data_IF_268776705627
#
_entry.id   IF_268776705627
#
_cell.length_a   1.000
_cell.length_b   1.000
_cell.length_c   1.000
_cell.angle_alpha   90.00
_cell.angle_beta   90.00
_cell.angle_gamma   90.00
#
_symmetry.space_group_name_H-M   'P 1'
#
loop_
_entity.id
_entity.type
_entity.pdbx_description
1 polymer ?
#
# COMPACT_ATOMS: atom_id res chain seq x y z
N UNK A 1 11.02 6.57 -0.40
CA UNK A 1 9.83 6.43 -1.01
C UNK A 1 10.12 5.82 -2.77
N UNK A 2 9.25 4.69 -2.85
CA UNK A 2 9.65 3.67 -4.14
C UNK A 2 8.66 4.54 -5.26
N UNK A 3 9.49 5.09 -6.38
CA UNK A 3 8.84 5.88 -7.38
C UNK A 3 8.62 4.62 -8.63
N UNK A 4 7.37 4.31 -9.14
CA UNK A 4 7.15 3.14 -10.56
C UNK A 4 5.92 3.64 -11.56
N UNK A 5 6.25 3.37 -12.52
CA UNK A 5 5.07 3.52 -13.37
C UNK A 5 4.85 5.25 -14.08
N UNK A 6 4.01 5.09 -14.71
CA UNK A 6 3.54 6.81 -14.97
C UNK A 6 1.97 6.90 -15.38
N UNK A 7 1.74 7.83 -15.91
CA UNK A 7 0.18 7.92 -15.79
C UNK A 7 -0.28 6.57 -17.07
N UNK A 8 -0.23 6.61 -17.71
CA UNK A 8 -0.57 5.61 -19.27
C UNK A 8 -0.40 3.98 -18.14
N UNK A 9 0.46 3.70 -18.18
CA UNK A 9 0.64 2.11 -17.22
C UNK A 9 -0.52 1.91 -16.08
N UNK A 10 -0.66 2.83 -15.32
CA UNK A 10 -1.45 2.40 -14.15
C UNK A 10 -2.93 3.09 -14.47
N UNK A 11 -2.86 3.35 -15.90
CA UNK A 11 -4.59 3.54 -15.86
C UNK A 11 -5.51 1.89 -15.68
N UNK A 12 -6.57 2.47 -14.88
CA UNK A 12 -7.36 1.41 -14.30
C UNK A 12 -6.62 0.71 -12.91
N UNK A 13 -5.58 1.15 -12.75
CA UNK A 13 -4.57 0.38 -11.72
C UNK A 13 -4.47 1.09 -10.16
N UNK A 14 -5.39 2.13 -10.17
CA UNK A 14 -5.34 2.65 -8.67
C UNK A 14 -5.74 2.05 -7.60
N UNK A 15 -7.06 0.84 -7.61
CA UNK A 15 -7.01 0.10 -6.35
C UNK A 15 -5.85 -0.90 -6.18
N UNK A 16 -4.91 -1.18 -7.17
CA UNK A 16 -4.50 -2.87 -6.91
C UNK A 16 -2.78 -1.79 -6.24
N UNK A 17 -2.80 -0.26 -6.42
CA UNK A 17 -1.48 0.38 -6.18
C UNK A 17 -1.62 0.44 -4.73
N UNK A 18 -2.99 0.91 -4.24
CA UNK A 18 -3.41 1.27 -2.93
C UNK A 18 -3.68 0.22 -2.30
N UNK A 19 -3.60 -1.24 -2.65
CA UNK A 19 -3.63 -2.29 -1.89
C UNK A 19 -2.24 -3.27 -2.01
N UNK A 20 -1.72 -3.23 -2.71
CA UNK A 20 -0.67 -4.00 -2.85
C UNK A 20 0.55 -3.83 -2.05
N UNK A 21 1.20 -2.73 -1.31
CA UNK A 21 1.76 -2.48 -0.35
C UNK A 21 0.92 -3.10 1.02
N UNK A 22 0.05 -3.11 1.00
CA UNK A 22 -0.57 -3.49 2.42
C UNK A 22 -0.69 -5.10 2.24
N UNK A 23 -0.99 -5.53 1.64
CA UNK A 23 -1.02 -7.33 1.13
C UNK A 23 0.40 -7.43 1.09
N UNK A 24 1.76 -6.43 0.64
CA UNK A 24 2.81 -7.39 0.63
C UNK A 24 3.38 -7.37 2.00
N UNK A 25 2.97 -6.92 3.10
CA UNK A 25 2.93 -6.58 4.70
C UNK A 25 2.54 -7.63 5.14
N UNK A 26 1.84 -8.19 4.86
CA UNK A 26 0.68 -9.75 5.01
C UNK A 26 1.88 -10.50 4.99
N UNK A 27 2.42 -11.03 3.92
CA UNK A 27 3.16 -12.62 3.58
C UNK A 27 4.28 -12.37 2.56
N UNK A 28 5.36 -13.08 3.29
CA UNK A 28 6.67 -13.29 2.28
C UNK A 28 7.23 -14.69 1.96
N UNK A 29 8.13 -15.00 1.55
CA UNK A 29 8.65 -16.32 1.50
C UNK A 29 9.12 -16.99 2.94
N UNK A 30 9.65 -16.03 3.28
CA UNK A 30 10.06 -17.09 4.96
C UNK A 30 8.94 -16.65 6.27
N UNK A 31 8.57 -15.63 6.25
CA UNK A 31 7.63 -15.04 7.20
C UNK A 31 6.25 -15.52 6.61
N UNK A 32 5.11 -15.75 7.61
CA UNK A 32 3.73 -14.84 7.56
C UNK A 32 3.30 -13.96 7.66
N UNK A 33 2.04 -13.52 8.30
CA UNK A 33 1.53 -11.48 8.68
C UNK A 33 1.96 -12.00 9.97
N UNK A 34 1.80 -13.06 10.74
CA UNK A 34 2.12 -13.16 12.20
C UNK A 34 3.46 -13.14 12.93
N UNK A 35 3.91 -14.00 12.29
CA UNK A 35 5.91 -13.62 12.70
C UNK A 35 6.30 -12.28 11.99
N UNK A 36 6.03 -11.65 10.90
CA UNK A 36 6.14 -9.92 10.29
C UNK A 36 5.76 -9.45 12.22
N UNK A 37 4.62 -9.91 11.90
CA UNK A 37 4.52 -8.48 13.16
C UNK A 37 5.02 -9.27 14.59
N UNK A 38 5.23 -9.82 14.98
CA UNK A 38 6.01 -10.50 16.43
C UNK A 38 7.32 -10.36 16.38
N UNK A 39 7.41 -9.89 15.00
CA UNK A 39 9.27 -9.90 14.61
C UNK A 39 9.28 -8.22 14.80
N UNK A 40 8.86 -7.27 14.61
CA UNK A 40 8.43 -6.25 14.62
C UNK A 40 8.09 -5.70 15.70
N UNK A 41 7.06 -6.35 16.99
CA UNK A 41 7.28 -6.38 18.48
C UNK A 41 8.98 -6.40 19.25
N UNK A 42 9.00 -7.73 18.81
CA UNK A 42 10.13 -7.56 19.34
C UNK A 42 11.16 -6.77 19.27
N UNK A 43 11.16 -5.91 18.38
CA UNK A 43 12.33 -5.38 18.19
C UNK A 43 11.85 -3.54 18.37
N UNK A 44 10.92 -3.45 18.76
CA UNK A 44 9.75 -2.50 19.28
C UNK A 44 9.72 -0.74 17.86
N UNK A 45 9.63 -2.30 16.72
CA UNK A 45 9.87 -1.14 15.74
C UNK A 45 8.12 -0.90 15.08
N UNK A 46 7.47 -0.27 14.30
CA UNK A 46 6.74 0.06 13.87
C UNK A 46 6.77 0.95 12.37
N UNK A 47 6.25 -0.19 11.66
CA UNK A 47 6.11 -0.07 10.09
C UNK A 47 4.78 0.17 9.25
N UNK A 48 5.22 1.53 8.72
CA UNK A 48 3.85 1.27 8.01
C UNK A 48 4.35 1.37 6.15
N UNK A 49 3.29 0.59 5.69
CA UNK A 49 3.37 0.64 4.20
C UNK A 49 2.39 1.18 3.78
N UNK A 50 2.29 2.25 2.35
CA UNK A 50 1.04 2.40 2.12
C UNK A 50 0.98 2.78 0.21
N UNK A 51 0.07 2.75 0.00
CA UNK A 51 0.49 2.90 -1.98
C UNK A 51 -0.67 3.95 -2.45
N UNK A 52 -0.04 4.56 -3.25
CA UNK A 52 -0.94 5.04 -4.27
C UNK A 52 -0.43 5.26 -5.35
N UNK A 53 -1.15 5.18 -7.09
CA UNK A 53 -0.71 5.50 -8.29
C UNK A 53 1.15 6.42 -8.22
N UNK A 54 1.62 5.51 -8.76
CA UNK A 54 3.36 5.73 -9.16
C UNK A 54 3.94 5.98 -7.71
N UNK A 55 3.92 5.50 -6.55
CA UNK A 55 4.66 5.77 -5.60
C UNK A 55 3.83 4.61 -4.48
N UNK A 56 5.13 4.25 -3.79
CA UNK A 56 5.14 3.35 -2.15
C UNK A 56 5.45 3.69 -1.53
N UNK A 57 5.25 4.25 -0.71
CA UNK A 57 5.86 5.11 0.77
C UNK A 57 5.30 3.80 2.12
N UNK A 58 6.88 4.09 2.35
CA UNK A 58 7.24 3.30 3.78
C UNK A 58 7.89 4.66 4.74
N UNK A 59 7.06 4.21 6.08
CA UNK A 59 7.64 4.44 7.12
C UNK A 59 8.12 3.91 8.32
N UNK A 60 9.13 3.68 8.26
CA UNK A 60 9.59 3.02 9.71
C UNK A 60 9.82 3.68 11.19
N UNK A 61 9.54 3.28 12.08
CA UNK A 61 9.89 3.92 13.84
C UNK A 61 10.76 3.04 14.31
N UNK A 62 11.58 2.86 14.45
CA UNK A 62 12.24 2.06 15.70
C UNK A 62 13.76 2.44 16.23
N UNK A 63 13.70 1.69 17.73
CA UNK A 63 15.57 2.34 17.85
C UNK A 63 16.56 1.75 17.10
N UNK A 64 17.69 2.75 17.39
CA UNK A 64 18.86 2.88 16.45
C UNK A 64 19.60 1.08 15.78
N UNK A 65 19.47 0.77 17.50
CA UNK A 65 20.41 -0.87 17.65
C UNK A 65 19.07 -2.29 16.70
N UNK A 66 17.78 -1.47 16.32
CA UNK A 66 16.81 -2.53 15.93
C UNK A 66 17.10 -2.04 14.16
N UNK A 67 17.25 -1.47 13.72
CA UNK A 67 17.41 -0.40 12.41
C UNK A 67 17.90 -1.62 11.27
N UNK A 68 19.27 -2.03 11.44
CA UNK A 68 19.18 -2.89 10.50
C UNK A 68 18.99 -3.97 10.28
N UNK A 69 17.89 -5.00 11.36
CA UNK A 69 17.24 -5.77 11.28
C UNK A 69 15.51 -5.52 10.63
N UNK A 70 15.42 -4.49 11.17
CA UNK A 70 13.71 -4.17 10.37
C UNK A 70 14.48 -4.14 8.67
N UNK A 71 15.18 -2.80 8.85
CA UNK A 71 14.85 -3.13 7.10
C UNK A 71 15.45 -4.22 6.58
N UNK A 72 15.86 -5.69 7.14
CA UNK A 72 16.00 -6.89 6.51
C UNK A 72 14.63 -7.18 6.30
N UNK A 73 13.41 -6.81 7.38
CA UNK A 73 12.36 -7.33 7.05
C UNK A 73 11.77 -6.94 6.47
N UNK A 74 12.11 -5.41 5.67
CA UNK A 74 11.21 -4.94 4.75
C UNK A 74 12.09 -4.87 3.76
N UNK A 75 13.05 -5.21 3.13
CA UNK A 75 13.90 -6.03 2.11
C UNK A 75 12.88 -7.34 1.70
N UNK A 76 12.89 -8.05 2.61
CA UNK A 76 11.88 -9.53 2.01
C UNK A 76 10.66 -9.38 2.11
N UNK A 77 9.79 -8.17 2.99
CA UNK A 77 8.43 -7.46 2.13
C UNK A 77 8.45 -6.84 0.76
N UNK A 78 9.62 -6.46 0.74
CA UNK A 78 9.37 -5.83 -0.84
C UNK A 78 10.11 -6.46 -2.35
N UNK A 79 10.87 -7.32 -1.26
CA UNK A 79 11.21 -8.14 -2.87
C UNK A 79 11.26 -9.69 -2.97
N UNK A 80 9.67 -10.19 -1.95
CA UNK A 80 9.98 -11.67 -1.83
C UNK A 80 8.55 -11.86 -1.41
N UNK A 81 7.40 -10.93 -1.59
CA UNK A 81 6.42 -10.91 -1.48
C UNK A 81 5.34 -12.18 -1.77
N UNK A 82 4.29 -12.99 -1.27
CA UNK A 82 3.54 -13.92 -1.44
C UNK A 82 2.57 -13.61 -2.04
N UNK A 83 2.07 -12.40 -1.35
CA UNK A 83 0.61 -11.66 -1.92
C UNK A 83 -0.71 -12.78 -2.01
N UNK A 84 -0.66 -12.91 -0.27
CA UNK A 84 -1.62 -14.44 0.08
C UNK A 84 -3.06 -13.58 -0.34
N UNK A 85 -3.92 -14.49 -1.35
CA UNK A 85 -4.72 -14.61 -1.59
C UNK A 85 -6.33 -14.46 -0.19
N UNK A 86 -5.79 -15.02 0.72
CA UNK A 86 -6.86 -15.32 2.14
C UNK A 86 -6.53 -13.69 2.60
N UNK A 87 -5.49 -13.04 2.52
CA UNK A 87 -5.48 -11.85 3.31
C UNK A 87 -5.39 -10.67 2.55
N UNK A 88 -5.95 -10.86 1.68
CA UNK A 88 -6.44 -9.85 0.07
C UNK A 88 -7.83 -9.75 0.63
N UNK A 89 -8.32 -10.83 0.78
CA UNK A 89 -9.83 -10.94 0.85
C UNK A 89 -10.46 -10.53 2.27
N UNK A 90 -9.62 -10.46 3.12
CA UNK A 90 -9.57 -9.78 4.65
C UNK A 90 -9.41 -8.79 4.52
N UNK A 91 -8.56 -8.03 3.72
CA UNK A 91 -8.17 -6.41 3.61
C UNK A 91 -9.42 -6.14 2.86
N UNK A 92 -9.82 -6.57 1.34
CA UNK A 92 -11.11 -6.32 0.78
C UNK A 92 -12.00 -5.91 1.34
N UNK A 93 -12.58 -6.92 2.59
CA UNK A 93 -13.25 -7.30 3.50
C UNK A 93 -13.11 -5.69 4.68
N UNK A 94 -12.80 -5.83 5.19
CA UNK A 94 -11.65 -4.21 5.96
C UNK A 94 -12.28 -3.20 5.29
N UNK A 95 -11.38 -2.98 4.21
CA UNK A 95 -11.96 -1.36 3.27
C UNK A 95 -13.14 -1.06 3.11
N UNK A 96 -13.94 -2.36 2.29
CA UNK A 96 -15.09 -1.93 2.03
C UNK A 96 -16.04 -1.70 3.80
N UNK A 97 -15.86 -2.35 4.45
CA UNK A 97 -16.98 -1.64 5.98
C UNK A 97 -16.24 -0.19 6.36
N UNK A 98 -15.12 -0.10 6.20
CA UNK A 98 -14.59 1.24 6.19
C UNK A 98 -15.20 2.26 5.34
N UNK A 99 -15.04 2.23 4.06
CA UNK A 99 -16.11 2.66 2.97
C UNK A 99 -17.26 2.94 3.25
N UNK A 100 -17.77 1.49 3.92
CA UNK A 100 -19.42 1.93 4.23
C UNK A 100 -19.98 2.69 5.04
N UNK A 101 -18.70 2.91 6.27
CA UNK A 101 -19.12 4.01 7.25
C UNK A 101 -18.71 5.39 7.25
N UNK A 102 -17.84 5.40 5.86
CA UNK A 102 -17.58 6.70 4.88
C UNK A 102 -19.09 7.46 4.56
N UNK A 103 -19.83 6.48 4.01
CA UNK A 103 -21.01 6.63 3.25
C UNK A 103 -21.63 7.55 4.44
N UNK A 104 -21.95 7.38 5.66
CA UNK A 104 -22.71 7.79 6.18
C UNK A 104 -22.56 8.94 6.96
N UNK A 105 -21.10 9.08 6.79
CA UNK A 105 -20.29 10.24 7.64
C UNK A 105 -20.55 11.23 6.45
N UNK A 106 -20.85 12.56 6.84
CA UNK A 106 -21.25 13.90 6.33
C UNK A 106 -19.76 14.29 6.11
N UNK A 107 -18.91 14.25 6.77
CA UNK A 107 -17.69 15.26 6.83
C UNK A 107 -16.69 14.59 5.37
N UNK A 108 -17.01 13.17 5.42
CA UNK A 108 -16.42 12.24 4.66
C UNK A 108 -16.95 12.51 3.15
N UNK A 109 -18.10 12.90 3.50
CA UNK A 109 -19.06 13.28 1.67
C UNK A 109 -18.34 14.52 1.09
N UNK A 110 -18.45 15.76 2.43
CA UNK A 110 -17.94 17.07 1.60
C UNK A 110 -16.94 17.34 0.82
N UNK A 111 -15.80 16.30 1.89
CA UNK A 111 -14.46 16.37 1.49
C UNK A 111 -13.87 15.71 -0.05
N UNK A 112 -15.16 14.20 -0.42
CA UNK A 112 -14.94 13.85 -1.58
C UNK A 112 -16.02 14.87 -2.46
N UNK A 113 -16.57 15.36 -2.31
CA UNK A 113 -17.18 16.22 -3.02
C UNK A 113 -16.02 17.24 -3.72
N UNK A 114 -15.93 18.07 -2.70
CA UNK A 114 -14.54 19.27 -3.45
C UNK A 114 -13.49 18.61 -4.15
N UNK A 115 -12.72 17.31 -3.71
CA UNK A 115 -12.28 16.42 -4.20
C UNK A 115 -12.41 16.01 -5.99
N UNK A 116 -13.49 15.75 -6.08
CA UNK A 116 -13.97 15.11 -7.43
C UNK A 116 -14.07 16.39 -8.46
N UNK A 117 -14.58 17.60 -7.91
CA UNK A 117 -14.95 19.10 -8.62
C UNK A 117 -13.26 19.58 -8.82
N UNK A 118 -12.45 19.31 -7.98
CA UNK A 118 -11.26 20.07 -8.50
C UNK A 118 -9.83 18.54 -8.98
N UNK A 119 -10.75 17.98 -9.37
CA UNK A 119 -10.00 16.58 -10.04
C UNK A 119 -11.37 16.44 -11.24
N UNK A 120 -11.33 16.74 -12.20
CA UNK A 120 -12.14 16.19 -13.05
C UNK A 120 -11.66 15.71 -14.72
N UNK A 121 -11.06 14.34 -13.99
CA UNK A 121 -10.11 13.42 -14.74
C UNK A 121 -11.36 12.33 -15.12
N UNK A 122 -10.99 11.78 -16.44
CA UNK A 122 -11.64 10.85 -16.59
C UNK A 122 -11.39 8.96 -16.01
N UNK A 123 -12.76 8.51 -15.56
CA UNK A 123 -12.55 7.46 -14.62
C UNK A 123 -11.51 6.47 -15.21
N UNK A 124 -10.93 6.48 -16.03
CA UNK A 124 -9.27 5.64 -16.34
C UNK A 124 -8.26 6.19 -16.04
N UNK A 125 -8.18 7.52 -15.52
CA UNK A 125 -6.92 8.31 -15.39
C UNK A 125 -7.06 7.73 -13.60
N UNK A 126 -5.62 7.67 -13.34
CA UNK A 126 -5.58 7.43 -11.87
C UNK A 126 -5.72 7.92 -11.26
N UNK A 127 -5.60 9.71 -11.43
CA UNK A 127 -6.00 10.74 -10.83
C UNK A 127 -7.41 11.21 -10.39
N UNK A 128 -8.38 10.29 -10.75
CA UNK A 128 -9.81 10.11 -10.80
C UNK A 128 -10.19 9.77 -9.59
N UNK A 129 -10.92 10.33 -9.16
CA UNK A 129 -11.87 10.54 -7.61
C UNK A 129 -13.25 9.58 -8.37
N UNK A 130 -12.96 8.10 -7.27
CA UNK A 130 -14.60 7.96 -7.48
C UNK A 130 -15.33 7.95 -6.60
N UNK A 131 -16.60 7.82 -6.62
CA UNK A 131 -17.84 7.93 -5.45
C UNK A 131 -17.26 6.79 -4.43
N UNK A 132 -17.70 6.80 -3.35
CA UNK A 132 -17.86 5.61 -2.70
C UNK A 132 -18.47 4.33 -3.00
N UNK A 133 -19.63 4.10 -3.90
CA UNK A 133 -20.09 3.14 -4.42
C UNK A 133 -19.17 2.71 -5.48
N UNK A 134 -17.99 3.60 -6.64
CA UNK A 134 -17.16 3.17 -7.02
C UNK A 134 -16.30 2.64 -6.62
N UNK A 135 -15.95 2.90 -5.61
CA UNK A 135 -14.53 2.07 -4.66
C UNK A 135 -14.73 1.28 -4.52
N UNK A 136 -16.46 0.99 -3.81
CA UNK A 136 -16.48 -0.65 -2.98
C UNK A 136 -16.42 -1.59 -4.40
N UNK A 137 -17.18 -0.91 -5.37
CA UNK A 137 -17.30 -2.03 -6.63
C UNK A 137 -15.89 -1.94 -7.05
N UNK A 138 -14.86 -1.49 -7.35
CA UNK A 138 -13.38 -1.55 -7.61
C UNK A 138 -12.69 -2.02 -6.54
N UNK A 139 -13.05 -2.12 -5.54
CA UNK A 139 -12.69 -2.76 -4.24
C UNK A 139 -12.40 -4.84 -4.66
N UNK A 140 -14.31 -4.60 -4.93
CA UNK A 140 -14.91 -6.20 -5.08
C UNK A 140 -14.10 -6.71 -6.38
N UNK A 141 -13.80 -6.34 -7.57
CA UNK A 141 -13.49 -6.57 -8.91
C UNK A 141 -12.11 -6.94 -8.62
N UNK A 142 -11.26 -6.18 -7.50
CA UNK A 142 -9.79 -6.73 -7.61
C UNK A 142 -9.54 -7.85 -7.61
N UNK A 143 -8.52 -8.49 -8.11
CA UNK A 143 -7.82 -9.63 -7.94
C UNK A 143 -6.38 -9.97 -7.67
N UNK A 144 -6.43 -11.32 -6.82
CA UNK A 144 -4.79 -11.35 -6.69
C UNK A 144 -3.79 -11.18 -8.02
N UNK A 145 -4.29 -11.93 -9.48
CA UNK A 145 -3.58 -11.07 -10.32
C UNK A 145 -3.35 -10.12 -11.43
N UNK A 146 -4.29 -9.34 -10.45
CA UNK A 146 -3.87 -7.50 -10.28
C UNK A 146 -2.49 -6.88 -9.62
N UNK A 147 -2.51 -7.40 -8.45
CA UNK A 147 -1.41 -7.14 -7.43
C UNK A 147 -0.31 -7.90 -8.53
N UNK A 148 -0.15 -9.16 -8.35
CA UNK A 148 0.97 -10.05 -9.38
C UNK A 148 1.74 -9.02 -10.24
N UNK A 149 0.83 -8.83 -11.28
CA UNK A 149 1.19 -8.09 -12.21
C UNK A 149 1.47 -6.34 -12.15
N UNK A 150 0.73 -5.72 -11.06
CA UNK A 150 1.55 -4.55 -10.95
C UNK A 150 2.86 -4.93 -10.09
N UNK A 151 3.34 -5.91 -9.75
CA UNK A 151 4.34 -6.20 -8.28
C UNK A 151 5.64 -6.74 -9.10
N UNK A 152 5.38 -7.52 -10.52
CA UNK A 152 6.37 -7.64 -11.17
C UNK A 152 6.54 -6.87 -12.64
N UNK A 153 5.96 -5.92 -13.33
CA UNK A 153 5.90 -5.25 -14.09
C UNK A 153 6.80 -4.11 -13.66
N UNK A 154 6.39 -3.38 -12.00
CA UNK A 154 6.67 -2.22 -11.54
C UNK A 154 7.64 -2.23 -10.41
N UNK A 155 7.45 -2.67 -9.58
CA UNK A 155 7.81 -2.83 -7.90
C UNK A 155 9.51 -3.38 -8.15
N UNK A 156 9.62 -5.17 -8.93
CA UNK A 156 10.43 -5.56 -9.11
C UNK A 156 12.12 -4.70 -9.23
N UNK A 157 11.98 -3.82 -10.27
CA UNK A 157 13.01 -3.31 -10.29
C UNK A 157 13.09 -1.46 -10.45
N UNK A 158 12.05 -0.82 -9.56
CA UNK A 158 12.18 0.35 -9.05
C UNK A 158 12.93 0.77 -8.63
N UNK A 159 13.73 2.12 -8.56
CA UNK A 159 14.19 3.08 -7.68
C UNK A 159 13.62 3.33 -6.02
N UNK A 160 14.46 3.60 -5.21
CA UNK A 160 14.07 3.87 -4.30
C UNK A 160 14.58 4.90 -3.59
N UNK A 161 13.94 6.40 -2.75
CA UNK A 161 14.77 7.08 -2.43
C UNK A 161 14.23 6.40 -0.67
N UNK A 162 15.28 6.34 0.56
CA UNK A 162 15.53 6.55 1.09
C UNK A 162 15.61 7.75 2.14
N UNK A 163 15.42 8.30 3.12
CA UNK A 163 15.62 9.03 4.23
C UNK A 163 15.36 8.67 5.83
N UNK A 164 16.64 8.51 6.06
CA UNK A 164 17.00 8.25 7.33
C UNK A 164 16.96 9.62 8.50
N UNK A 165 16.14 9.61 9.35
CA UNK A 165 16.28 10.65 10.72
C UNK A 165 16.40 10.27 12.08
N UNK A 166 17.37 10.41 12.78
CA UNK A 166 17.66 10.27 14.14
C UNK A 166 18.75 9.71 14.50
N UNK A 167 19.29 9.26 15.48
CA UNK A 167 20.92 8.96 16.46
C UNK A 167 21.47 8.09 15.39
N UNK A 168 22.04 8.18 14.39
CA UNK A 168 22.96 7.32 13.14
C UNK A 168 24.07 8.41 13.34
N UNK A 169 25.07 7.53 13.13
CA UNK A 169 26.40 7.80 12.32
C UNK A 169 25.80 7.64 10.56
N UNK A 170 26.97 8.03 9.73
CA UNK A 170 26.75 8.42 8.39
C UNK A 170 27.16 7.29 7.29
N UNK A 171 28.35 5.82 8.49
CA UNK A 171 28.79 4.84 8.00
C UNK A 171 27.95 4.23 7.57
#
# INVERSE_FOLDING_TARGET
TLRYGDLESLQGKKTACEFLPAVMKRGTKNRTRQQIEDELNKLRAQLSISGSPGEINVAIKTRSESLSKVLSILKEILREPTLPENELDVLKSQQKKKKKKQKTDPQSRAILSVRSQLRPYPESDPRYVPTIEQEIERIKALSQSDLQSLYENFIGGSVGEIAVVGDFSED
#
